data_IF_299575324324
#
_entry.id   IF_299575324324
#
_cell.length_a   1.000
_cell.length_b   1.000
_cell.length_c   1.000
_cell.angle_alpha   90.00
_cell.angle_beta   90.00
_cell.angle_gamma   90.00
#
_symmetry.space_group_name_H-M   'P 1'
#
loop_
_entity.id
_entity.type
_entity.pdbx_description
1 polymer ?
#
# COMPACT_ATOMS: atom_id res chain seq x y z
N UNK A 1 17.29 23.48 6.44
CA UNK A 1 15.75 23.18 7.86
C UNK A 1 16.86 23.12 9.34
N UNK A 2 16.43 23.46 10.42
CA UNK A 2 17.34 23.52 11.81
C UNK A 2 16.21 21.83 12.14
N UNK A 3 16.95 21.38 12.46
CA UNK A 3 16.43 20.13 13.46
C UNK A 3 15.54 20.75 14.77
N UNK A 4 14.37 19.99 15.10
CA UNK A 4 13.29 20.08 16.11
C UNK A 4 13.47 18.74 16.53
N UNK A 5 13.64 19.09 17.66
CA UNK A 5 13.77 18.02 18.79
C UNK A 5 12.36 17.84 20.02
N UNK A 6 11.71 16.66 20.86
CA UNK A 6 11.06 16.47 21.37
C UNK A 6 11.45 17.37 22.58
N UNK A 7 10.47 17.46 23.34
CA UNK A 7 10.89 18.90 24.64
C UNK A 7 11.27 17.33 25.83
N UNK A 8 10.21 16.11 25.35
CA UNK A 8 10.29 14.98 26.63
C UNK A 8 11.33 14.01 25.95
N UNK A 9 11.98 13.30 26.76
CA UNK A 9 12.73 12.13 26.03
C UNK A 9 11.33 11.33 26.34
N UNK A 10 12.01 10.00 24.90
CA UNK A 10 10.22 9.05 24.45
C UNK A 10 9.23 9.96 23.71
N UNK A 11 9.02 11.30 23.74
CA UNK A 11 8.23 11.75 22.73
C UNK A 11 8.25 11.50 21.11
N UNK A 12 7.67 11.92 20.49
CA UNK A 12 8.11 12.37 19.00
C UNK A 12 7.39 13.96 18.98
N UNK A 13 7.94 14.74 17.38
CA UNK A 13 7.49 15.58 16.81
C UNK A 13 6.40 15.67 15.88
N UNK A 14 5.40 16.24 15.98
CA UNK A 14 4.42 16.19 14.80
C UNK A 14 5.20 16.38 13.29
N UNK A 15 4.92 15.70 12.13
CA UNK A 15 5.83 16.45 10.94
C UNK A 15 4.47 17.51 10.43
N UNK A 16 5.58 18.38 10.05
CA UNK A 16 4.77 19.24 9.38
C UNK A 16 3.81 19.12 8.15
N UNK A 17 3.27 19.97 7.68
CA UNK A 17 2.73 19.47 6.14
C UNK A 17 3.48 19.52 5.05
N UNK A 18 4.39 20.35 5.14
CA UNK A 18 5.44 20.27 4.21
C UNK A 18 6.30 18.79 4.31
N UNK A 19 7.04 18.30 5.18
CA UNK A 19 7.48 17.63 5.39
C UNK A 19 6.47 16.14 5.39
N UNK A 20 5.33 16.07 5.38
CA UNK A 20 4.36 15.44 5.28
C UNK A 20 4.15 15.11 3.24
N UNK A 21 3.92 16.07 2.98
CA UNK A 21 4.34 16.46 1.28
C UNK A 21 5.05 15.76 0.48
N UNK A 22 6.42 15.94 1.09
CA UNK A 22 7.51 15.72 0.67
C UNK A 22 7.96 13.88 1.06
N UNK A 23 7.21 13.76 1.91
CA UNK A 23 7.29 11.53 2.51
C UNK A 23 6.06 10.96 1.52
N UNK A 24 5.39 11.80 0.84
CA UNK A 24 4.06 11.18 -0.29
C UNK A 24 4.72 10.96 -1.14
N UNK A 25 4.64 9.47 -1.74
CA UNK A 25 5.53 8.69 -3.21
C UNK A 25 4.92 9.71 -4.21
N UNK A 26 6.38 9.95 -5.16
CA UNK A 26 5.92 10.68 -6.42
C UNK A 26 6.83 9.61 -7.43
N UNK A 27 5.73 9.55 -8.38
CA UNK A 27 6.65 8.55 -9.47
C UNK A 27 7.75 8.99 -10.56
N UNK A 28 8.91 8.38 -10.35
CA UNK A 28 10.17 9.07 -11.15
C UNK A 28 9.60 8.41 -12.60
N UNK A 29 10.91 9.49 -13.32
CA UNK A 29 10.88 8.77 -14.55
C UNK A 29 11.60 7.22 -14.78
N UNK A 30 10.98 6.54 -15.76
CA UNK A 30 11.40 5.24 -16.14
C UNK A 30 11.02 4.17 -14.71
N UNK A 31 10.54 4.51 -13.89
CA UNK A 31 10.29 3.81 -12.45
C UNK A 31 9.50 2.86 -12.93
N UNK A 32 8.22 3.07 -13.98
CA UNK A 32 7.18 2.08 -14.49
C UNK A 32 7.66 1.52 -15.59
N UNK A 33 9.37 1.41 -16.00
CA UNK A 33 9.81 0.65 -17.16
C UNK A 33 9.50 1.37 -18.40
N UNK A 34 8.82 0.89 -19.50
CA UNK A 34 8.60 1.33 -20.77
C UNK A 34 7.03 1.85 -20.80
N UNK A 35 6.23 1.35 -20.43
CA UNK A 35 4.97 2.05 -19.93
C UNK A 35 4.78 3.06 -19.24
N UNK A 36 3.74 4.05 -19.38
CA UNK A 36 3.40 4.84 -18.37
C UNK A 36 2.90 4.06 -17.08
N UNK A 37 2.88 5.01 -15.94
CA UNK A 37 2.31 4.16 -14.91
C UNK A 37 0.93 3.68 -14.84
N UNK A 38 0.19 4.47 -15.70
CA UNK A 38 -1.37 4.50 -15.62
C UNK A 38 -1.73 3.02 -16.67
N UNK A 39 -0.77 2.69 -17.91
CA UNK A 39 -0.67 1.82 -18.59
C UNK A 39 -0.64 0.50 -17.76
N UNK A 40 0.43 0.54 -16.70
CA UNK A 40 0.88 -0.40 -16.34
C UNK A 40 -0.40 -0.78 -15.02
N UNK A 41 -0.32 0.51 -14.41
CA UNK A 41 -1.70 -0.29 -13.40
C UNK A 41 -3.60 -0.77 -13.97
N UNK A 42 -3.41 -0.53 -15.15
CA UNK A 42 -4.49 -1.17 -15.70
C UNK A 42 -3.78 -2.37 -16.45
N UNK A 43 -3.14 -2.77 -16.74
CA UNK A 43 -2.58 -4.08 -17.25
C UNK A 43 -2.17 -5.00 -15.69
N UNK A 44 -2.04 -4.52 -14.63
CA UNK A 44 -1.91 -5.31 -13.32
C UNK A 44 -3.24 -5.16 -12.64
N UNK A 45 -4.30 -4.18 -13.06
CA UNK A 45 -5.42 -4.70 -12.21
C UNK A 45 -6.60 -5.70 -13.24
N UNK A 46 -5.93 -5.80 -14.43
CA UNK A 46 -6.37 -7.19 -15.36
C UNK A 46 -6.30 -8.52 -14.79
N UNK A 47 -4.35 -8.27 -14.78
CA UNK A 47 -4.04 -9.91 -13.92
C UNK A 47 -4.76 -9.80 -12.34
N UNK A 48 -4.83 -9.01 -11.88
CA UNK A 48 -5.28 -9.12 -10.51
C UNK A 48 -7.03 -9.93 -10.49
N UNK A 49 -7.81 -9.11 -11.27
CA UNK A 49 -9.03 -9.62 -11.90
C UNK A 49 -8.84 -10.99 -12.41
N UNK A 50 -7.80 -11.27 -13.10
CA UNK A 50 -7.79 -12.84 -13.79
C UNK A 50 -8.01 -13.89 -12.86
N UNK A 51 -6.60 -14.00 -11.82
CA UNK A 51 -6.15 -14.51 -10.37
C UNK A 51 -7.39 -14.41 -9.46
N UNK A 52 -8.11 -13.43 -9.38
CA UNK A 52 -9.59 -13.51 -8.66
C UNK A 52 -10.51 -14.34 -8.89
N UNK A 53 -10.39 -15.24 -10.69
CA UNK A 53 -11.52 -15.94 -10.81
C UNK A 53 -10.77 -17.26 -10.31
N UNK A 54 -9.53 -17.40 -10.00
CA UNK A 54 -8.90 -18.72 -9.86
C UNK A 54 -9.04 -19.51 -8.23
N UNK A 55 -9.31 -20.99 -8.23
CA UNK A 55 -9.79 -21.39 -6.62
C UNK A 55 -8.32 -21.12 -5.86
N UNK A 56 -7.29 -21.56 -6.65
CA UNK A 56 -5.91 -21.33 -5.50
C UNK A 56 -5.65 -20.17 -5.32
N UNK A 57 -6.11 -19.20 -5.81
CA UNK A 57 -6.38 -17.27 -5.15
C UNK A 57 -7.37 -17.28 -4.39
N UNK A 58 -7.81 -17.80 -3.93
CA UNK A 58 -9.45 -17.79 -2.75
C UNK A 58 -8.69 -17.35 -1.73
N UNK A 59 -8.27 -17.58 -1.08
CA UNK A 59 -7.54 -17.03 0.25
C UNK A 59 -6.63 -15.76 0.56
N UNK A 60 -6.67 -15.05 -0.87
CA UNK A 60 -5.91 -13.90 -0.98
C UNK A 60 -6.80 -12.94 -1.48
N UNK A 61 -8.24 -13.22 -1.95
CA UNK A 61 -8.96 -12.26 -2.94
C UNK A 61 -9.14 -11.24 -1.87
N UNK A 62 -9.31 -11.52 -0.18
CA UNK A 62 -10.08 -10.69 0.32
C UNK A 62 -9.04 -10.38 1.89
N UNK A 63 -9.48 -9.15 2.15
CA UNK A 63 -8.87 -9.47 3.78
C UNK A 63 -9.13 -10.45 4.79
N UNK A 64 -7.95 -11.20 5.39
CA UNK A 64 -8.36 -11.89 6.43
C UNK A 64 -9.29 -11.39 7.64
N UNK A 65 -10.32 -12.36 7.54
CA UNK A 65 -11.14 -11.98 8.58
C UNK A 65 -10.91 -12.57 10.06
N UNK A 66 -10.10 -11.25 10.93
CA UNK A 66 -9.94 -11.18 12.20
C UNK A 66 -10.43 -11.66 13.35
N UNK A 67 -12.04 -11.70 13.16
CA UNK A 67 -12.71 -12.33 13.78
C UNK A 67 -12.82 -13.52 13.87
N UNK A 68 -12.45 -14.62 12.82
CA UNK A 68 -12.25 -16.31 12.80
C UNK A 68 -10.81 -16.31 12.82
N UNK A 69 -9.30 -15.39 12.76
CA UNK A 69 -8.77 -15.75 13.01
C UNK A 69 -7.29 -14.28 13.66
N UNK A 70 -8.03 -14.37 15.02
CA UNK A 70 -7.28 -13.39 15.78
C UNK A 70 -6.22 -13.43 16.05
N UNK A 71 -5.22 -13.81 15.97
CA UNK A 71 -4.18 -14.01 16.03
C UNK A 71 -3.11 -13.96 14.96
N UNK A 72 -3.83 -13.20 13.78
CA UNK A 72 -2.96 -12.76 12.64
C UNK A 72 -2.54 -12.12 12.25
N UNK A 73 -3.57 -10.56 13.33
CA UNK A 73 -2.67 -9.73 12.78
C UNK A 73 -1.22 -9.05 14.02
N UNK A 74 -0.93 -10.68 15.52
CA UNK A 74 0.48 -10.51 15.88
C UNK A 74 1.29 -11.03 15.18
N UNK A 75 0.86 -11.35 13.98
CA UNK A 75 2.40 -12.44 12.98
C UNK A 75 2.82 -11.43 12.16
N UNK A 76 1.28 -11.01 10.95
CA UNK A 76 1.43 -10.35 10.13
C UNK A 76 1.32 -8.85 10.35
N UNK A 77 1.97 -8.00 9.87
CA UNK A 77 2.37 -6.69 10.49
C UNK A 77 1.57 -5.78 9.65
N UNK A 78 2.07 -6.32 8.57
CA UNK A 78 1.22 -5.40 7.57
C UNK A 78 0.10 -6.10 6.47
N UNK A 79 -0.88 -6.18 6.65
CA UNK A 79 -2.22 -7.11 6.15
C UNK A 79 -2.27 -6.60 4.91
N UNK A 80 -2.62 -7.41 3.72
CA UNK A 80 -2.74 -7.29 2.68
C UNK A 80 -3.82 -8.14 1.56
N UNK A 81 -4.29 -8.29 0.49
CA UNK A 81 -5.25 -9.06 -0.16
C UNK A 81 -4.83 -8.28 -1.36
N UNK A 82 -5.38 -8.86 -2.23
CA UNK A 82 -5.62 -8.66 -4.17
C UNK A 82 -6.83 -7.56 -4.16
N UNK A 83 -7.99 -7.68 -3.30
CA UNK A 83 -9.08 -6.34 -3.22
C UNK A 83 -8.25 -5.20 -2.76
N UNK A 84 -7.61 -4.60 -1.51
CA UNK A 84 -6.94 -3.86 -1.64
C UNK A 84 -5.44 -3.60 -2.46
N UNK A 85 -4.87 -4.34 -3.06
CA UNK A 85 -3.93 -4.30 -3.97
C UNK A 85 -4.38 -3.70 -5.44
N UNK A 86 -5.76 -4.36 -5.59
CA UNK A 86 -6.62 -3.75 -6.50
C UNK A 86 -7.08 -2.06 -6.40
N UNK A 87 -7.82 -2.24 -5.31
CA UNK A 87 -8.05 -0.77 -5.27
C UNK A 87 -6.96 0.42 -4.74
N UNK A 88 -5.94 0.11 -4.62
CA UNK A 88 -5.17 0.99 -4.79
C UNK A 88 -4.36 1.39 -5.96
N UNK A 89 -4.00 0.27 -7.02
CA UNK A 89 -4.01 0.65 -8.14
C UNK A 89 -4.70 1.18 -9.06
N UNK A 90 -6.41 1.29 -8.88
CA UNK A 90 -7.47 1.54 -9.13
C UNK A 90 -7.40 3.35 -8.58
N UNK A 91 -7.18 3.76 -7.75
CA UNK A 91 -6.84 5.05 -6.68
C UNK A 91 -5.46 5.82 -7.74
N UNK A 92 -4.72 4.95 -8.17
CA UNK A 92 -3.54 5.54 -8.45
C UNK A 92 -2.59 6.04 -6.85
N UNK A 93 -2.72 5.10 -6.01
CA UNK A 93 -2.20 5.09 -4.77
C UNK A 93 -0.38 4.68 -4.79
N UNK A 94 -0.30 3.60 -6.12
CA UNK A 94 0.86 3.45 -6.59
C UNK A 94 1.20 4.28 -7.74
#
# INVERSE_FOLDING_TARGET
MLAVFPEELGTSVPLTEIEVRSLLYRTLDGEWGCRSRDEECERIIDGINQLMTLDIASAFVAPVDLQAYPMYSMVVAYPTDLSTIKQRLENRFY
#
